data_IF_462073740889
#
_entry.id   IF_462073740889
#
_cell.length_a   1.000
_cell.length_b   1.000
_cell.length_c   1.000
_cell.angle_alpha   90.00
_cell.angle_beta   90.00
_cell.angle_gamma   90.00
#
_symmetry.space_group_name_H-M   'P 1'
#
loop_
_entity.id
_entity.type
_entity.pdbx_description
1 polymer ?
#
# COMPACT_ATOMS: atom_id res chain seq x y z
N UNK A 1 1.82 -14.27 10.26
CA UNK A 1 0.62 -14.52 9.94
C UNK A 1 0.05 -12.92 8.72
N UNK A 2 0.33 -11.78 9.74
CA UNK A 2 -0.29 -10.28 9.12
C UNK A 2 0.74 -9.88 8.26
N UNK A 3 1.80 -9.89 8.38
CA UNK A 3 3.39 -9.52 7.63
C UNK A 3 3.27 -10.32 6.11
N UNK A 4 2.95 -11.71 6.13
CA UNK A 4 2.96 -12.24 4.90
C UNK A 4 1.71 -11.98 3.70
N UNK A 5 0.22 -11.79 4.71
CA UNK A 5 -0.66 -11.06 4.36
C UNK A 5 -0.24 -9.76 3.76
N UNK A 6 0.40 -9.54 4.03
CA UNK A 6 0.19 -7.76 3.38
C UNK A 6 1.60 -7.98 2.26
N UNK A 7 2.31 -8.29 2.29
CA UNK A 7 3.15 -8.85 1.18
C UNK A 7 2.36 -9.53 0.08
N UNK A 8 1.60 -10.70 0.05
CA UNK A 8 0.85 -11.14 -1.29
C UNK A 8 -0.15 -9.92 -1.30
N UNK A 9 -0.90 -9.36 -0.34
CA UNK A 9 -1.67 -7.90 -0.89
C UNK A 9 -0.80 -7.01 -2.02
N UNK A 10 0.28 -6.77 -1.31
CA UNK A 10 1.23 -5.72 -2.12
C UNK A 10 1.51 -6.04 -3.73
N UNK A 11 2.06 -7.58 -3.50
CA UNK A 11 2.34 -8.44 -4.76
C UNK A 11 1.19 -8.22 -5.70
N UNK A 12 0.10 -8.49 -5.11
CA UNK A 12 -1.21 -8.74 -6.08
C UNK A 12 -1.94 -7.10 -6.93
N UNK A 13 -1.44 -6.14 -6.04
CA UNK A 13 -1.70 -4.68 -5.84
C UNK A 13 -0.64 -4.50 -7.13
N UNK A 14 0.44 -4.60 -6.75
CA UNK A 14 1.43 -4.50 -7.82
C UNK A 14 1.16 -5.49 -9.28
N UNK A 15 0.70 -6.39 -9.47
CA UNK A 15 0.35 -7.18 -10.47
C UNK A 15 -0.80 -6.37 -11.20
N UNK A 16 -2.27 -6.10 -10.82
CA UNK A 16 -3.09 -5.41 -11.02
C UNK A 16 -2.79 -3.79 -11.24
N UNK A 17 -2.01 -3.31 -11.07
CA UNK A 17 -1.49 -1.70 -11.66
C UNK A 17 -0.44 -2.04 -12.73
N UNK A 18 0.36 -3.63 -13.26
CA UNK A 18 0.97 -3.61 -14.03
C UNK A 18 0.13 -3.69 -15.31
N UNK A 19 -0.67 -4.00 -15.31
CA UNK A 19 -1.84 -4.31 -16.01
C UNK A 19 -2.76 -3.23 -16.50
N UNK A 20 -2.43 -2.09 -15.65
CA UNK A 20 -3.67 -0.64 -15.53
C UNK A 20 -2.40 0.24 -16.27
N UNK A 21 -2.84 0.94 -16.60
CA UNK A 21 -2.07 2.18 -17.26
C UNK A 21 -2.52 3.18 -16.11
N UNK A 22 -1.52 3.24 -15.27
CA UNK A 22 -1.06 4.23 -14.48
C UNK A 22 -0.32 5.70 -15.17
N UNK A 23 -0.24 6.53 -14.96
CA UNK A 23 0.35 7.61 -14.81
C UNK A 23 2.09 7.81 -14.14
N UNK A 24 2.95 8.07 -14.38
CA UNK A 24 4.18 8.09 -13.89
C UNK A 24 4.68 8.47 -11.85
N UNK A 25 3.27 9.39 -12.12
CA UNK A 25 3.27 9.57 -10.62
C UNK A 25 2.50 8.84 -9.79
N UNK A 26 1.52 8.38 -10.34
CA UNK A 26 0.93 6.91 -9.28
C UNK A 26 1.95 5.87 -9.18
N UNK A 27 2.41 5.44 -9.92
CA UNK A 27 3.85 4.15 -10.10
C UNK A 27 4.86 4.59 -9.40
N UNK A 28 5.31 5.75 -9.16
CA UNK A 28 6.69 6.33 -8.06
C UNK A 28 6.01 6.34 -6.67
N UNK A 29 4.91 6.98 -6.69
CA UNK A 29 4.08 6.29 -5.30
C UNK A 29 4.08 5.13 -5.02
N UNK A 30 3.27 4.45 -5.75
CA UNK A 30 3.01 3.08 -5.04
C UNK A 30 4.50 2.20 -5.07
N UNK A 31 5.29 2.77 -5.90
CA UNK A 31 6.59 1.91 -5.32
C UNK A 31 7.16 2.18 -3.95
N UNK A 32 7.11 3.37 -3.92
CA UNK A 32 7.59 4.09 -2.68
C UNK A 32 7.03 3.61 -1.40
N UNK A 33 5.70 3.59 -1.44
CA UNK A 33 4.48 2.90 -0.60
C UNK A 33 4.86 1.25 -0.34
N UNK A 34 5.45 0.36 -1.47
CA UNK A 34 5.97 -0.71 -1.52
C UNK A 34 6.71 -0.71 -0.65
N UNK A 35 7.82 -0.43 -1.04
CA UNK A 35 9.53 -0.03 -0.35
C UNK A 35 9.27 0.46 1.19
N UNK A 36 8.35 1.52 1.64
CA UNK A 36 8.28 1.93 3.42
C UNK A 36 7.15 0.33 3.64
N UNK A 37 6.49 -0.23 3.31
CA UNK A 37 5.72 -1.17 4.02
C UNK A 37 6.85 -2.35 4.19
N UNK A 38 7.74 -2.71 2.96
CA UNK A 38 8.90 -3.59 3.34
C UNK A 38 9.69 -3.45 4.47
N UNK A 39 10.03 -2.14 4.51
CA UNK A 39 10.79 -1.70 5.96
C UNK A 39 10.69 -1.77 6.95
N UNK A 40 9.22 -1.33 6.78
CA UNK A 40 7.85 -1.51 8.05
C UNK A 40 8.44 -2.75 8.91
N UNK A 41 8.01 -4.25 7.43
CA UNK A 41 8.14 -5.58 8.06
C UNK A 41 9.22 -6.18 8.43
N UNK A 42 10.57 -5.68 7.75
CA UNK A 42 11.99 -6.24 8.44
C UNK A 42 12.15 -5.34 9.75
N UNK A 43 12.06 -3.98 9.81
CA UNK A 43 12.58 -3.03 10.88
C UNK A 43 11.83 -3.17 12.51
N UNK A 44 12.29 -3.29 13.61
CA UNK A 44 11.45 -2.73 14.20
C UNK A 44 10.96 -1.02 14.44
N UNK A 45 10.10 -1.17 13.86
CA UNK A 45 9.61 0.41 13.54
C UNK A 45 9.04 0.87 14.38
N UNK A 46 9.11 2.44 14.33
CA UNK A 46 8.33 2.90 15.26
C UNK A 46 7.01 3.64 14.71
N UNK A 47 5.89 4.08 15.62
CA UNK A 47 4.61 4.01 15.17
C UNK A 47 4.37 5.32 14.45
N UNK A 48 5.44 6.28 14.88
CA UNK A 48 5.77 7.32 13.28
C UNK A 48 5.54 7.08 12.15
N UNK A 49 6.57 6.20 12.28
CA UNK A 49 6.55 5.86 10.27
C UNK A 49 5.63 4.85 9.89
N UNK A 50 4.99 4.15 10.63
CA UNK A 50 3.54 3.47 10.51
C UNK A 50 2.28 4.40 10.24
N UNK A 51 2.12 5.47 10.89
CA UNK A 51 1.65 6.82 10.45
C UNK A 51 1.66 7.56 9.06
N UNK A 52 3.11 7.68 8.78
CA UNK A 52 3.36 7.82 7.61
C UNK A 52 3.19 7.29 6.24
N UNK A 53 3.01 5.80 6.40
CA UNK A 53 2.97 4.89 5.32
C UNK A 53 1.10 4.70 5.52
N UNK A 54 0.63 4.94 6.35
CA UNK A 54 -1.17 4.60 6.67
C UNK A 54 -1.06 5.94 5.24
N UNK A 55 -0.62 7.37 5.69
CA UNK A 55 -0.98 8.28 5.51
C UNK A 55 -0.82 8.53 4.00
N UNK A 56 0.21 7.68 3.64
CA UNK A 56 0.45 7.73 1.97
C UNK A 56 -0.14 7.18 1.36
N UNK A 57 -0.70 5.56 2.03
CA UNK A 57 -1.66 4.53 1.64
C UNK A 57 -2.88 5.35 0.92
N UNK A 58 -3.46 5.89 2.02
CA UNK A 58 -5.15 6.90 1.89
C UNK A 58 -5.25 7.68 0.90
N UNK A 59 -4.02 8.56 0.56
CA UNK A 59 -3.77 9.23 -0.44
C UNK A 59 -3.61 8.75 -1.68
N UNK A 60 -3.00 7.37 -1.70
CA UNK A 60 -3.29 6.75 -3.12
C UNK A 60 -4.32 6.27 -3.16
N UNK A 61 -4.96 5.53 -2.66
CA UNK A 61 -6.64 5.37 -2.52
C UNK A 61 -7.35 5.90 -2.50
N UNK A 62 -7.29 7.25 -1.92
CA UNK A 62 -8.76 8.43 -2.73
C UNK A 62 -7.97 8.54 -4.27
N UNK A 63 -6.65 8.82 -4.58
CA UNK A 63 -6.36 8.63 -6.42
C UNK A 63 -6.81 7.29 -7.24
N UNK A 64 -6.84 6.56 -6.53
CA UNK A 64 -7.17 5.31 -7.27
C UNK A 64 -8.85 4.92 -7.11
N UNK A 65 -9.35 5.59 -6.16
CA UNK A 65 -11.07 5.92 -6.05
C UNK A 65 -11.67 6.18 -7.11
N UNK A 66 -10.91 7.79 -8.27
CA UNK A 66 -11.15 7.86 -9.03
C UNK A 66 -11.20 7.58 -10.31
N UNK A 67 -9.96 6.86 -10.89
CA UNK A 67 -9.58 6.37 -12.02
C UNK A 67 -9.78 4.45 -12.03
N UNK A 68 -9.12 3.95 -10.85
CA UNK A 68 -9.27 2.32 -10.83
C UNK A 68 -10.09 2.43 -9.66
N UNK A 69 -11.28 1.67 -9.34
CA UNK A 69 -12.34 1.07 -8.66
C UNK A 69 -11.45 -0.03 -7.68
N UNK A 70 -11.03 -0.79 -8.93
CA UNK A 70 -10.34 -2.45 -8.78
C UNK A 70 -9.25 -2.24 -7.62
N UNK A 71 -8.09 -1.10 -7.77
CA UNK A 71 -6.98 -0.99 -7.18
C UNK A 71 -7.34 -0.56 -6.21
N UNK A 72 -8.25 0.54 -5.89
CA UNK A 72 -8.78 1.35 -4.28
C UNK A 72 -9.17 0.00 -3.93
N UNK A 73 -9.64 -1.15 -4.25
CA UNK A 73 -10.18 -1.76 -3.32
C UNK A 73 -9.11 -2.96 -2.39
N UNK A 74 -7.86 -3.09 -3.67
CA UNK A 74 -6.69 -3.71 -3.05
C UNK A 74 -6.29 -2.61 -2.25
N UNK A 75 -5.71 -1.57 -2.52
CA UNK A 75 -5.03 -0.72 -1.48
C UNK A 75 -5.74 -0.59 0.28
N UNK A 76 -7.40 -0.64 -0.20
CA UNK A 76 -8.29 -0.60 1.11
C UNK A 76 -7.60 -1.41 2.17
N UNK A 77 -7.24 -2.93 1.43
CA UNK A 77 -7.56 -4.24 2.50
C UNK A 77 -5.68 -4.08 2.32
N UNK A 78 -5.03 -3.14 1.99
CA UNK A 78 -3.49 -2.74 2.06
C UNK A 78 -3.83 -2.07 3.92
N UNK A 79 -4.39 -1.26 3.59
CA UNK A 79 -4.86 -0.12 4.73
C UNK A 79 -5.22 -0.86 5.86
N UNK A 80 -6.11 -1.83 5.12
CA UNK A 80 -6.83 -2.10 6.99
C UNK A 80 -5.93 -3.27 7.79
N UNK A 81 -5.09 -4.02 6.63
CA UNK A 81 -3.74 -5.20 7.31
C UNK A 81 -2.54 -4.15 7.91
N UNK A 82 -2.52 -3.01 7.53
CA UNK A 82 -1.35 -2.33 7.74
C UNK A 82 -1.72 -1.63 9.39
N UNK A 83 -2.92 -1.39 9.50
CA UNK A 83 -3.61 -0.80 10.59
C UNK A 83 -3.85 -1.83 11.54
N UNK A 84 -4.03 -3.23 11.54
CA UNK A 84 -4.14 -4.16 12.46
C UNK A 84 -2.43 -4.79 12.87
N UNK A 85 -1.77 -3.97 12.07
CA UNK A 85 -0.01 -4.45 12.23
C UNK A 85 0.14 -3.66 13.56
N UNK A 86 -0.01 -1.78 13.07
CA UNK A 86 0.16 -0.88 14.14
C UNK A 86 -1.33 -0.69 15.51
N UNK A 87 -1.62 -1.74 15.33
CA UNK A 87 -2.68 -2.00 17.11
C UNK A 87 -2.19 -2.77 17.90
#
# INVERSE_FOLDING_TARGET
MSNEKIRILLAKLHDEVRDTELDADTRSSLRELDSDIHDLLDSATSRQKISFVMERAKLLETRFAISHPTVERFMREVIDTLAKIGV
#
